data_IF_982430652370
#
_entry.id   IF_982430652370
#
_cell.length_a   1.000
_cell.length_b   1.000
_cell.length_c   1.000
_cell.angle_alpha   90.00
_cell.angle_beta   90.00
_cell.angle_gamma   90.00
#
_symmetry.space_group_name_H-M   'P 1'
#
loop_
_entity.id
_entity.type
_entity.pdbx_description
1 polymer ?
#
# COMPACT_ATOMS: atom_id res chain seq x y z
N UNK A 1 -56.72 -14.70 12.32
CA UNK A 1 -57.17 -13.54 12.84
C UNK A 1 -55.52 -12.92 12.99
N UNK A 2 -55.45 -11.47 12.44
CA UNK A 2 -56.22 -10.52 11.96
C UNK A 2 -55.46 -9.40 10.95
N UNK A 3 -55.25 -9.66 9.62
CA UNK A 3 -55.64 -8.53 8.97
C UNK A 3 -55.47 -7.61 9.59
N UNK A 4 -54.37 -6.66 8.88
CA UNK A 4 -53.98 -5.15 9.06
C UNK A 4 -54.12 -4.69 6.94
N UNK A 5 -55.06 -4.36 6.55
CA UNK A 5 -54.72 -3.50 5.03
C UNK A 5 -54.51 -2.10 5.29
N UNK A 6 -54.43 -1.53 3.99
CA UNK A 6 -54.35 -0.40 3.67
C UNK A 6 -53.52 1.02 4.42
N UNK A 7 -52.61 1.59 3.44
CA UNK A 7 -52.90 3.13 3.09
C UNK A 7 -52.40 3.08 2.04
N UNK A 8 -53.21 3.51 0.67
CA UNK A 8 -52.75 3.74 -0.59
C UNK A 8 -52.08 5.22 -0.51
N UNK A 9 -50.86 5.44 -1.23
CA UNK A 9 -50.39 7.16 -2.03
C UNK A 9 -50.48 6.92 -3.52
N UNK A 10 -51.43 7.51 -4.10
CA UNK A 10 -51.80 7.91 -5.04
C UNK A 10 -50.35 8.85 -6.13
N UNK A 11 -49.88 8.08 -6.79
CA UNK A 11 -49.11 8.86 -7.67
C UNK A 11 -49.24 9.94 -8.79
N UNK A 12 -49.12 11.06 -9.07
CA UNK A 12 -49.88 11.96 -10.12
C UNK A 12 -49.34 11.80 -11.49
N UNK A 13 -50.14 11.50 -12.75
CA UNK A 13 -50.01 11.25 -13.56
C UNK A 13 -48.83 12.07 -15.09
N UNK A 14 -47.69 11.42 -15.58
CA UNK A 14 -46.95 12.25 -16.06
C UNK A 14 -47.10 12.92 -17.84
N UNK A 15 -48.69 13.36 -17.69
CA UNK A 15 -49.19 14.00 -18.86
C UNK A 15 -49.37 15.84 -19.13
N UNK A 16 -48.39 16.27 -18.47
CA UNK A 16 -49.06 17.82 -17.71
C UNK A 16 -47.66 18.64 -18.06
N UNK A 17 -46.47 18.69 -18.52
CA UNK A 17 -45.48 19.14 -18.81
C UNK A 17 -45.06 19.50 -20.03
N UNK A 18 -45.83 19.60 -20.72
CA UNK A 18 -45.54 19.79 -22.36
C UNK A 18 -45.53 20.96 -22.68
N UNK A 19 -44.84 21.69 -23.38
CA UNK A 19 -45.24 22.94 -24.21
C UNK A 19 -43.81 23.85 -23.65
N UNK A 20 -43.50 24.69 -24.05
CA UNK A 20 -43.39 25.13 -25.87
C UNK A 20 -41.72 26.12 -26.07
N UNK A 21 -41.54 26.25 -27.07
CA UNK A 21 -39.98 26.47 -28.32
C UNK A 21 -39.02 27.92 -27.91
N UNK A 22 -38.56 28.18 -28.71
CA UNK A 22 -37.61 29.24 -28.93
C UNK A 22 -36.29 28.90 -30.01
N UNK A 23 -36.91 29.69 -31.28
CA UNK A 23 -35.94 29.87 -32.50
C UNK A 23 -35.17 29.13 -33.29
N UNK A 24 -35.62 28.95 -34.29
CA UNK A 24 -34.94 29.00 -35.92
C UNK A 24 -33.56 29.97 -35.87
N UNK A 25 -32.30 29.33 -36.48
CA UNK A 25 -31.75 29.85 -37.56
C UNK A 25 -30.86 29.18 -37.69
N UNK A 26 -29.89 28.59 -38.91
CA UNK A 26 -28.90 29.16 -39.13
C UNK A 26 -28.23 27.54 -39.90
N UNK A 27 -28.36 27.84 -41.22
CA UNK A 27 -26.60 27.91 -42.55
C UNK A 27 -26.84 26.58 -42.37
N UNK A 28 -26.89 26.04 -43.87
CA UNK A 28 -26.41 25.01 -45.06
C UNK A 28 -25.48 25.01 -44.98
N UNK A 29 -24.35 24.72 -44.28
CA UNK A 29 -22.98 24.60 -43.92
C UNK A 29 -22.94 22.81 -43.27
N UNK A 30 -24.25 22.67 -42.86
CA UNK A 30 -23.90 21.45 -41.82
C UNK A 30 -24.14 19.90 -42.41
N UNK A 31 -24.15 19.84 -43.69
CA UNK A 31 -24.11 18.78 -44.80
C UNK A 31 -22.76 18.35 -44.94
N UNK A 32 -21.82 18.99 -44.88
CA UNK A 32 -20.48 18.53 -44.76
C UNK A 32 -19.40 17.86 -43.48
N UNK A 33 -19.97 18.62 -42.45
CA UNK A 33 -19.44 17.89 -41.03
C UNK A 33 -20.39 17.16 -40.24
N UNK A 34 -21.39 16.37 -40.98
CA UNK A 34 -21.80 15.34 -40.10
C UNK A 34 -21.11 14.17 -40.65
N UNK A 35 -20.35 13.77 -41.61
CA UNK A 35 -19.59 12.95 -41.63
C UNK A 35 -18.32 12.56 -40.94
N UNK A 36 -18.04 14.09 -41.16
CA UNK A 36 -16.50 14.09 -39.95
C UNK A 36 -16.97 13.90 -38.45
N UNK A 37 -18.40 14.60 -37.78
CA UNK A 37 -18.44 14.53 -36.52
C UNK A 37 -18.84 12.90 -36.59
N UNK A 38 -19.64 12.39 -37.68
CA UNK A 38 -19.73 11.05 -37.46
C UNK A 38 -18.53 9.96 -36.58
N UNK A 39 -17.40 10.77 -37.60
CA UNK A 39 -16.17 9.50 -37.35
C UNK A 39 -15.49 10.06 -36.26
N UNK A 40 -15.08 11.17 -35.33
CA UNK A 40 -14.95 11.95 -34.70
C UNK A 40 -16.01 11.15 -33.35
N UNK A 41 -17.29 11.19 -33.66
CA UNK A 41 -18.58 10.35 -32.50
C UNK A 41 -17.97 9.51 -32.17
N UNK A 42 -17.89 8.33 -33.15
CA UNK A 42 -17.03 7.29 -33.06
C UNK A 42 -15.84 6.87 -32.56
N UNK A 43 -15.30 7.70 -32.76
CA UNK A 43 -13.76 8.10 -31.99
C UNK A 43 -13.80 8.53 -30.77
N UNK A 44 -14.57 8.70 -30.50
CA UNK A 44 -15.26 9.37 -28.93
C UNK A 44 -15.69 8.53 -28.22
N UNK A 45 -16.71 7.85 -28.94
CA UNK A 45 -17.37 6.49 -28.06
C UNK A 45 -16.51 5.31 -27.76
N UNK A 46 -15.20 5.04 -29.06
CA UNK A 46 -14.15 3.64 -28.81
C UNK A 46 -13.47 4.24 -27.52
N UNK A 47 -13.24 5.49 -27.52
CA UNK A 47 -12.15 6.01 -26.62
C UNK A 47 -12.95 5.95 -24.81
N UNK A 48 -13.99 6.23 -25.05
CA UNK A 48 -14.94 6.14 -23.79
C UNK A 48 -15.14 4.97 -23.24
N UNK A 49 -15.45 3.48 -24.30
CA UNK A 49 -15.56 2.58 -24.04
C UNK A 49 -14.10 1.58 -23.30
N UNK A 50 -13.00 2.25 -23.93
CA UNK A 50 -11.67 1.70 -23.73
C UNK A 50 -11.43 2.33 -22.30
N UNK A 51 -11.85 3.64 -22.02
CA UNK A 51 -11.42 3.89 -20.80
C UNK A 51 -12.31 3.34 -19.64
N UNK A 52 -13.19 3.48 -19.92
CA UNK A 52 -14.46 3.00 -18.69
C UNK A 52 -13.70 1.25 -18.50
N UNK A 53 -13.98 0.53 -20.01
CA UNK A 53 -13.16 -0.93 -19.65
C UNK A 53 -12.08 -0.81 -18.53
N UNK A 54 -10.61 0.38 -19.22
CA UNK A 54 -9.52 -0.29 -18.18
C UNK A 54 -9.96 0.30 -16.75
N UNK A 55 -10.52 1.53 -16.37
CA UNK A 55 -10.98 1.81 -15.38
C UNK A 55 -12.45 0.51 -14.70
N UNK A 56 -12.98 0.31 -15.46
CA UNK A 56 -13.79 -0.76 -14.52
C UNK A 56 -13.29 -2.47 -14.45
N UNK A 57 -11.57 -2.56 -14.65
CA UNK A 57 -11.27 -3.87 -14.70
C UNK A 57 -10.23 -3.48 -13.66
N UNK A 58 -9.71 -2.16 -13.58
CA UNK A 58 -8.83 -1.54 -12.71
C UNK A 58 -9.59 -1.52 -11.24
N UNK A 59 -11.17 -1.27 -11.48
CA UNK A 59 -12.29 -0.79 -10.46
C UNK A 59 -12.70 -2.43 -10.18
N UNK A 60 -12.73 -3.66 -10.98
CA UNK A 60 -13.66 -4.75 -10.96
C UNK A 60 -12.41 -5.88 -9.86
N UNK A 61 -11.22 -5.47 -10.33
CA UNK A 61 -9.72 -6.15 -9.63
C UNK A 61 -9.68 -5.55 -8.27
N UNK A 62 -10.21 -4.06 -7.90
CA UNK A 62 -9.98 -3.74 -6.50
C UNK A 62 -11.13 -4.55 -5.80
N UNK A 63 -12.42 -4.37 -5.98
CA UNK A 63 -13.71 -5.41 -5.09
C UNK A 63 -13.28 -7.01 -4.94
N UNK A 64 -12.96 -7.30 -5.99
CA UNK A 64 -12.58 -8.66 -6.16
C UNK A 64 -11.07 -9.11 -5.19
N UNK A 65 -9.98 -7.88 -5.10
CA UNK A 65 -9.04 -8.00 -4.21
C UNK A 65 -9.48 -7.37 -2.85
N UNK A 66 -10.21 -6.80 -2.44
CA UNK A 66 -10.71 -6.31 -1.15
C UNK A 66 -11.73 -7.16 -0.64
N UNK A 67 -12.33 -8.09 -1.56
CA UNK A 67 -12.77 -9.23 -0.79
C UNK A 67 -12.05 -10.30 -0.46
N UNK A 68 -10.77 -10.40 -1.41
CA UNK A 68 -10.15 -11.77 -1.48
C UNK A 68 -8.69 -11.11 0.02
N UNK A 69 -8.39 -9.98 0.24
CA UNK A 69 -8.20 -9.54 1.15
C UNK A 69 -8.28 -9.55 2.68
N UNK A 70 -9.96 -9.25 2.68
CA UNK A 70 -10.54 -9.45 3.71
C UNK A 70 -10.29 -11.01 4.29
N UNK A 71 -10.25 -11.85 3.31
CA UNK A 71 -10.37 -12.99 4.03
C UNK A 71 -8.61 -14.04 3.77
N UNK A 72 -8.00 -13.22 3.78
CA UNK A 72 -6.21 -13.63 3.81
C UNK A 72 -5.64 -13.23 5.44
N UNK A 73 -5.16 -14.10 5.90
CA UNK A 73 -4.93 -14.24 7.34
C UNK A 73 -3.54 -13.21 8.25
N UNK A 74 -4.26 -12.51 9.19
CA UNK A 74 -3.48 -11.51 9.72
C UNK A 74 -2.34 -12.03 10.23
N UNK A 75 -2.17 -13.36 10.32
CA UNK A 75 -1.28 -13.65 10.84
C UNK A 75 -0.04 -14.00 10.16
N UNK A 76 -0.27 -14.32 8.25
CA UNK A 76 0.58 -14.19 7.66
C UNK A 76 0.94 -12.65 7.56
N UNK A 77 0.81 -11.40 7.43
CA UNK A 77 1.12 -9.95 7.33
C UNK A 77 1.73 -9.63 8.18
N UNK A 78 1.56 -10.21 9.96
CA UNK A 78 2.31 -10.09 11.37
C UNK A 78 3.50 -11.27 11.09
N UNK A 79 3.33 -12.12 10.23
CA UNK A 79 5.11 -12.94 10.73
C UNK A 79 6.04 -11.99 9.67
N UNK A 80 5.65 -11.55 8.30
CA UNK A 80 6.70 -11.14 7.33
C UNK A 80 7.50 -9.24 8.07
N UNK A 81 5.61 -8.70 9.03
CA UNK A 81 6.57 -7.76 9.53
C UNK A 81 7.11 -7.90 10.94
N UNK A 82 7.02 -9.07 11.18
CA UNK A 82 7.64 -9.02 12.67
C UNK A 82 9.39 -9.13 11.83
N UNK A 83 9.36 -10.11 10.60
CA UNK A 83 11.19 -10.54 10.19
C UNK A 83 11.48 -9.22 9.95
N UNK A 84 11.16 -8.36 9.01
CA UNK A 84 11.31 -7.07 9.26
C UNK A 84 12.04 -6.36 9.74
N UNK A 85 11.34 -6.07 10.84
CA UNK A 85 11.67 -5.58 12.02
C UNK A 85 12.68 -6.00 12.73
N UNK A 86 12.89 -7.38 12.81
CA UNK A 86 14.01 -8.37 13.21
C UNK A 86 15.33 -7.84 12.70
N UNK A 87 15.51 -7.63 10.95
CA UNK A 87 16.19 -7.97 10.27
C UNK A 87 16.96 -6.33 10.64
N UNK A 88 16.29 -5.15 10.25
CA UNK A 88 16.47 -4.18 10.43
C UNK A 88 17.14 -3.32 11.49
N UNK A 89 16.32 -4.02 13.22
CA UNK A 89 17.06 -3.77 14.09
C UNK A 89 18.44 -4.62 14.48
N UNK A 90 18.77 -5.85 13.95
CA UNK A 90 19.96 -6.53 14.02
C UNK A 90 20.96 -5.89 13.46
N UNK A 91 20.99 -5.59 11.84
CA UNK A 91 22.13 -4.47 11.53
C UNK A 91 22.45 -3.63 11.90
N UNK A 92 21.39 -3.06 13.25
CA UNK A 92 22.02 -1.23 13.47
C UNK A 92 22.56 -1.44 15.34
N UNK A 93 21.65 -2.71 15.41
CA UNK A 93 22.21 -3.08 17.30
C UNK A 93 23.49 -2.85 17.24
N UNK A 94 24.72 -3.64 16.37
CA UNK A 94 25.98 -3.77 16.70
C UNK A 94 26.92 -2.63 16.69
N UNK A 95 26.67 -1.71 16.72
CA UNK A 95 26.97 -0.17 16.42
C UNK A 95 26.81 0.56 17.40
N UNK A 96 25.28 0.50 17.32
CA UNK A 96 24.70 1.12 18.61
C UNK A 96 25.27 0.62 20.06
N UNK A 97 25.29 -0.41 20.22
CA UNK A 97 26.12 -1.29 21.32
C UNK A 97 27.63 -1.23 21.57
N UNK A 98 28.33 -0.71 20.39
CA UNK A 98 29.20 -0.65 20.52
C UNK A 98 30.16 1.05 20.66
N UNK A 99 28.82 2.02 20.42
CA UNK A 99 29.05 3.49 21.00
C UNK A 99 28.20 3.39 22.44
N UNK A 100 27.28 2.88 22.23
CA UNK A 100 26.50 2.87 23.59
C UNK A 100 26.98 1.75 24.83
N UNK A 101 27.24 2.26 26.44
CA UNK A 101 27.14 1.05 27.34
C UNK A 101 25.99 0.35 27.18
N UNK A 102 26.42 -1.21 27.33
CA UNK A 102 25.69 -2.32 27.07
C UNK A 102 24.45 -1.95 28.33
N UNK A 103 24.36 -1.45 29.21
CA UNK A 103 23.17 -1.16 30.35
C UNK A 103 22.17 -0.04 29.46
N UNK A 104 22.95 0.99 29.28
CA UNK A 104 22.50 2.16 28.71
C UNK A 104 21.14 1.73 27.24
N UNK A 105 22.20 1.03 26.55
CA UNK A 105 21.64 0.34 25.16
C UNK A 105 20.43 -0.46 25.25
N UNK A 106 20.57 -1.43 26.22
CA UNK A 106 19.45 -1.86 26.85
C UNK A 106 18.12 -1.24 27.03
N UNK A 107 18.31 -0.62 28.02
CA UNK A 107 17.47 0.33 28.45
C UNK A 107 16.75 1.28 27.92
N UNK A 108 16.95 1.64 26.57
CA UNK A 108 16.87 2.56 25.42
C UNK A 108 16.14 1.64 24.62
N UNK A 109 16.71 0.36 24.29
CA UNK A 109 15.89 -0.70 23.71
C UNK A 109 14.12 -1.07 24.12
N UNK A 110 14.32 -1.25 25.25
CA UNK A 110 13.20 -1.13 26.29
C UNK A 110 12.11 -0.49 26.38
N UNK A 111 12.70 0.69 26.39
CA UNK A 111 11.85 2.06 26.48
C UNK A 111 11.44 2.31 24.83
N UNK A 112 11.82 2.01 23.99
CA UNK A 112 11.70 1.71 22.57
C UNK A 112 10.51 1.10 22.25
N UNK A 113 10.76 -0.24 22.75
CA UNK A 113 9.77 -1.24 22.59
C UNK A 113 8.36 -0.97 23.36
N UNK A 114 8.39 -0.26 24.37
CA UNK A 114 7.32 -0.19 25.00
C UNK A 114 6.34 1.42 24.42
N UNK A 115 7.30 2.06 24.00
CA UNK A 115 6.84 3.35 23.19
C UNK A 115 6.25 2.18 21.92
N UNK A 116 6.22 1.51 21.21
CA UNK A 116 6.02 1.11 19.65
C UNK A 116 4.84 0.11 20.08
N UNK A 117 4.43 -0.84 21.27
CA UNK A 117 3.80 -1.31 22.14
C UNK A 117 2.65 -0.34 22.00
N UNK A 118 2.64 0.56 23.25
CA UNK A 118 1.61 1.45 23.05
C UNK A 118 1.12 2.50 22.07
N UNK A 119 2.13 2.99 20.81
CA UNK A 119 1.62 3.46 19.90
C UNK A 119 0.48 2.02 18.90
N UNK A 120 0.84 1.18 19.27
CA UNK A 120 0.24 -0.36 18.40
C UNK A 120 -1.37 -0.57 18.82
N UNK A 121 -1.68 0.40 20.74
CA UNK A 121 -2.53 -0.42 21.16
C UNK A 121 -3.20 1.16 20.59
N UNK A 122 -2.94 2.47 20.47
CA UNK A 122 -3.77 3.37 20.34
C UNK A 122 -4.34 3.42 18.75
N UNK A 123 -3.74 2.40 17.99
CA UNK A 123 -4.24 2.64 16.80
C UNK A 123 -4.96 1.33 16.28
N UNK A 124 -4.54 0.77 17.31
CA UNK A 124 -5.71 -0.71 17.37
C UNK A 124 -7.18 -0.02 18.19
N UNK A 125 -7.47 0.19 18.88
CA UNK A 125 -8.59 1.31 19.73
C UNK A 125 -9.24 2.15 19.10
N UNK A 126 -8.65 2.90 18.37
CA UNK A 126 -9.15 4.02 16.68
C UNK A 126 -9.79 2.86 15.72
N UNK A 127 -9.20 1.79 15.16
CA UNK A 127 -9.67 0.78 14.29
C UNK A 127 -10.85 0.04 14.70
N UNK A 128 -10.91 0.10 16.10
CA UNK A 128 -12.07 -0.76 16.67
C UNK A 128 -13.52 0.26 16.46
N UNK A 129 -13.54 1.70 16.91
CA UNK A 129 -13.81 2.95 16.66
C UNK A 129 -14.40 3.38 15.68
N UNK A 130 -13.12 3.44 14.83
CA UNK A 130 -13.61 3.64 13.55
C UNK A 130 -13.34 2.97 12.56
N UNK A 131 -14.64 2.30 12.00
CA UNK A 131 -14.31 1.19 10.99
C UNK A 131 -13.88 1.56 9.25
N UNK A 132 -14.18 2.95 9.42
CA UNK A 132 -14.57 3.79 7.99
C UNK A 132 -13.18 3.89 7.24
N UNK A 133 -12.14 3.87 8.63
CA UNK A 133 -10.49 4.40 8.36
C UNK A 133 -10.10 3.13 7.80
N UNK A 134 -9.83 3.24 6.29
CA UNK A 134 -8.84 2.39 5.70
C UNK A 134 -7.51 2.62 5.48
N UNK A 135 -7.48 3.92 5.70
CA UNK A 135 -6.00 4.17 5.25
C UNK A 135 -5.64 4.26 6.60
N UNK A 136 -4.25 4.44 6.75
CA UNK A 136 -2.82 4.81 7.86
C UNK A 136 -3.40 6.50 8.28
N UNK A 137 -3.16 6.97 6.98
CA UNK A 137 -2.96 8.80 6.90
C UNK A 137 -4.12 9.20 7.56
N UNK A 138 -5.69 8.55 7.54
CA UNK A 138 -6.50 9.23 7.93
C UNK A 138 -6.58 8.82 9.24
N UNK A 139 -6.04 8.02 9.98
CA UNK A 139 -5.77 7.92 11.40
C UNK A 139 -4.95 9.10 12.08
N UNK A 140 -3.76 9.55 11.35
CA UNK A 140 -3.02 10.59 11.53
C UNK A 140 -4.34 12.17 11.67
N UNK A 141 -4.97 11.99 10.47
CA UNK A 141 -6.13 13.51 10.33
C UNK A 141 -7.21 13.38 11.83
N UNK A 142 -7.30 11.74 12.61
CA UNK A 142 -8.28 11.90 13.39
C UNK A 142 -7.61 12.61 14.39
N UNK A 143 -6.04 12.08 14.98
CA UNK A 143 -5.39 12.51 16.40
C UNK A 143 -5.06 14.01 16.05
N UNK A 144 -4.48 14.33 14.87
CA UNK A 144 -3.84 15.65 14.56
C UNK A 144 -5.04 17.08 13.66
N UNK A 145 -6.11 16.55 13.43
CA UNK A 145 -7.32 17.64 12.30
C UNK A 145 -6.05 17.18 11.16
N UNK A 146 -6.52 18.04 10.13
CA UNK A 146 -5.53 18.20 9.00
C UNK A 146 -4.26 18.78 9.04
N UNK A 147 -3.85 18.99 9.89
CA UNK A 147 -2.50 19.24 9.83
C UNK A 147 -2.08 17.61 10.41
N UNK A 148 -2.28 17.11 11.25
CA UNK A 148 -1.67 15.33 11.14
C UNK A 148 -1.78 14.21 9.67
N UNK A 149 -2.95 14.84 8.91
CA UNK A 149 -2.73 13.92 7.79
C UNK A 149 -1.47 14.47 6.56
N UNK A 150 -0.96 15.32 6.37
CA UNK A 150 -0.07 15.83 5.89
C UNK A 150 1.25 15.00 6.29
N UNK A 151 1.50 15.30 7.60
CA UNK A 151 2.09 14.33 8.33
C UNK A 151 2.34 13.60 8.15
N UNK A 152 1.75 12.88 8.60
CA UNK A 152 1.41 11.10 8.71
C UNK A 152 1.57 10.49 7.34
N UNK A 153 1.31 11.36 6.71
CA UNK A 153 1.11 10.48 5.05
C UNK A 153 2.84 11.27 4.25
N UNK A 154 3.59 12.10 5.20
CA UNK A 154 4.54 12.09 4.71
C UNK A 154 5.91 10.94 5.13
N UNK A 155 5.10 11.45 6.63
CA UNK A 155 6.53 10.18 7.30
C UNK A 155 5.95 8.79 6.97
N UNK A 156 5.05 8.36 6.88
CA UNK A 156 4.51 6.91 6.09
C UNK A 156 5.40 6.40 4.82
N UNK A 157 4.99 7.26 3.46
CA UNK A 157 5.93 7.24 2.49
C UNK A 157 7.50 7.23 2.61
N UNK A 158 7.89 8.43 3.55
CA UNK A 158 8.90 8.35 4.01
C UNK A 158 9.70 7.13 4.33
N UNK A 159 9.19 6.62 5.43
CA UNK A 159 9.82 5.56 6.02
C UNK A 159 9.53 4.25 5.32
N UNK A 160 8.34 4.11 4.48
CA UNK A 160 8.73 3.11 3.29
C UNK A 160 9.73 3.03 2.69
N UNK A 161 9.74 4.32 1.93
CA UNK A 161 11.01 5.27 0.93
C UNK A 161 12.87 4.50 1.92
N UNK A 162 13.00 4.83 2.98
CA UNK A 162 13.88 4.83 4.00
C UNK A 162 13.82 3.06 4.24
N UNK A 163 12.98 2.01 4.39
CA UNK A 163 13.39 0.72 4.46
C UNK A 163 13.74 0.33 3.17
N UNK A 164 12.66 0.60 1.96
CA UNK A 164 13.40 -0.12 0.92
C UNK A 164 15.05 0.29 0.46
N UNK A 165 15.23 1.53 0.45
CA UNK A 165 16.67 2.14 0.45
C UNK A 165 17.86 1.25 1.30
N UNK A 166 16.82 1.08 2.36
CA UNK A 166 18.01 0.34 3.86
C UNK A 166 18.45 -0.83 2.93
N UNK A 167 17.40 -2.19 2.67
CA UNK A 167 17.44 -2.99 1.87
C UNK A 167 18.27 -3.32 0.50
N UNK A 168 18.07 -2.18 0.02
CA UNK A 168 18.95 -1.87 -1.39
C UNK A 168 20.67 -1.80 -1.43
N UNK A 169 20.69 -1.14 -0.10
CA UNK A 169 21.89 -0.47 0.39
C UNK A 169 22.62 -1.96 1.02
N UNK A 170 22.11 -2.47 1.74
CA UNK A 170 22.59 -3.69 2.41
C UNK A 170 22.64 -4.73 1.62
N UNK A 171 21.87 -4.99 0.40
CA UNK A 171 22.47 -5.83 -1.04
C UNK A 171 23.32 -5.46 -1.38
N UNK A 172 23.90 -4.09 -1.78
CA UNK A 172 24.92 -3.96 -2.15
C UNK A 172 26.19 -4.20 -1.61
N UNK A 173 26.45 -3.91 -0.48
CA UNK A 173 27.21 -4.51 0.78
C UNK A 173 27.39 -5.71 0.71
N UNK A 174 26.43 -6.57 0.82
CA UNK A 174 26.56 -7.67 0.77
C UNK A 174 27.16 -8.66 -0.70
N UNK A 175 27.03 -7.84 -1.98
CA UNK A 175 27.72 -8.18 -3.03
C UNK A 175 29.22 -7.73 -3.04
N UNK A 176 29.41 -6.27 -2.18
CA UNK A 176 31.24 -5.99 -2.19
C UNK A 176 31.75 -7.18 -1.42
N UNK A 177 31.56 -7.27 -0.35
CA UNK A 177 32.07 -8.66 0.59
C UNK A 177 32.33 -9.82 0.12
N UNK A 178 31.69 -10.13 -1.32
CA UNK A 178 32.07 -11.67 -2.37
C UNK A 178 32.94 -10.88 -3.26
N UNK A 179 32.94 -9.79 -3.97
CA UNK A 179 33.43 -9.30 -5.24
C UNK A 179 34.30 -8.39 -4.71
N UNK A 180 34.67 -8.09 -3.35
CA UNK A 180 35.89 -6.80 -3.34
C UNK A 180 36.24 -5.88 -3.88
N UNK A 181 35.61 -5.88 -4.66
CA UNK A 181 35.22 -3.98 -5.73
C UNK A 181 34.30 -3.03 -5.51
N UNK A 182 34.51 -1.69 -5.45
CA UNK A 182 33.28 -0.97 -4.44
C UNK A 182 32.79 -0.37 -6.00
N UNK A 183 32.74 -0.70 -6.77
CA UNK A 183 32.42 -0.27 -7.97
C UNK A 183 31.07 -0.78 -8.53
N UNK A 184 31.50 -2.31 -8.34
CA UNK A 184 30.59 -3.08 -8.37
C UNK A 184 29.09 -2.60 -7.49
N UNK A 185 29.47 -2.50 -6.39
CA UNK A 185 28.06 -2.23 -5.21
C UNK A 185 26.79 -1.15 -5.50
N UNK A 186 27.42 0.26 -6.46
CA UNK A 186 26.90 1.05 -6.84
C UNK A 186 25.88 0.25 -8.14
N UNK A 187 26.29 -0.18 -9.08
CA UNK A 187 25.80 -1.37 -10.08
C UNK A 187 24.59 -2.02 -9.42
N UNK A 188 25.10 -3.41 -8.36
CA UNK A 188 24.15 -3.94 -7.96
C UNK A 188 23.16 -3.66 -6.89
N UNK A 189 23.43 -2.59 -6.24
CA UNK A 189 22.21 -1.43 -5.70
C UNK A 189 21.12 -1.20 -6.75
N UNK A 190 21.75 -0.48 -7.55
CA UNK A 190 20.38 0.14 -8.79
C UNK A 190 20.19 -1.41 -9.50
N UNK A 191 20.40 -2.79 -9.87
CA UNK A 191 20.14 -4.11 -10.14
C UNK A 191 18.92 -4.58 -8.97
N UNK A 192 19.26 -4.22 -7.74
CA UNK A 192 18.60 -4.76 -6.63
C UNK A 192 17.28 -4.35 -6.68
N UNK A 193 17.19 -2.97 -6.97
CA UNK A 193 16.10 -1.48 -7.04
C UNK A 193 15.08 -1.95 -8.04
N UNK A 194 16.04 -2.29 -9.17
CA UNK A 194 14.65 -2.91 -10.24
C UNK A 194 14.44 -4.07 -10.13
N UNK A 195 14.72 -5.18 -9.39
CA UNK A 195 14.11 -6.39 -8.89
C UNK A 195 13.14 -5.94 -7.95
N UNK A 196 13.60 -5.49 -6.94
CA UNK A 196 12.49 -5.31 -6.10
C UNK A 196 10.79 -4.10 -6.47
N UNK A 197 11.31 -3.27 -7.37
CA UNK A 197 10.75 -2.65 -8.61
C UNK A 197 9.60 -4.00 -9.02
N UNK A 198 10.10 -4.83 -9.99
CA UNK A 198 9.71 -5.77 -10.43
C UNK A 198 8.46 -6.49 -9.56
N UNK A 199 9.39 -7.22 -8.47
CA UNK A 199 8.25 -7.53 -7.35
C UNK A 199 7.48 -7.14 -6.59
N UNK A 200 7.42 -6.06 -7.00
CA UNK A 200 6.38 -4.45 -6.61
C UNK A 200 4.93 -4.95 -7.47
N UNK A 201 5.00 -5.05 -8.47
CA UNK A 201 4.15 -4.84 -9.25
C UNK A 201 2.78 -5.65 -9.44
N UNK A 202 2.65 -7.15 -8.78
CA UNK A 202 1.48 -7.71 -8.16
C UNK A 202 1.96 -8.96 -7.43
N UNK A 203 2.21 -9.07 -6.35
CA UNK A 203 2.50 -9.96 -5.62
C UNK A 203 0.93 -10.06 -4.99
N UNK A 204 -0.04 -10.83 -5.21
CA UNK A 204 -0.89 -11.20 -4.61
C UNK A 204 -0.39 -11.66 -3.28
N UNK A 205 -1.63 -11.50 -2.14
CA UNK A 205 -1.03 -11.57 -0.70
C UNK A 205 -1.38 -13.15 -0.19
N UNK A 206 -1.21 -14.24 -1.13
CA UNK A 206 -1.18 -15.35 -1.00
C UNK A 206 -0.23 -15.22 -1.77
N UNK A 207 0.57 -15.19 -2.64
CA UNK A 207 2.54 -14.87 -3.03
C UNK A 207 3.63 -14.24 -2.00
N UNK A 208 3.04 -13.06 -1.22
CA UNK A 208 3.70 -12.49 -0.35
C UNK A 208 3.78 -13.17 0.90
N UNK A 209 2.52 -14.56 1.30
CA UNK A 209 2.68 -14.66 2.22
C UNK A 209 3.46 -16.15 2.26
N UNK A 210 3.56 -16.82 0.87
CA UNK A 210 4.35 -17.99 0.73
C UNK A 210 6.21 -17.32 0.60
N UNK A 211 6.50 -16.37 0.14
CA UNK A 211 7.89 -15.46 0.04
C UNK A 211 8.13 -15.17 2.07
N UNK A 212 7.20 -14.77 2.61
CA UNK A 212 7.17 -14.49 3.79
C UNK A 212 7.52 -15.74 4.91
N UNK A 213 7.62 -16.83 4.36
CA UNK A 213 7.51 -18.27 4.96
C UNK A 213 9.33 -18.73 4.88
N UNK A 214 9.73 -18.55 3.54
CA UNK A 214 11.08 -18.81 3.18
C UNK A 214 12.05 -17.49 3.92
N UNK A 215 11.40 -16.30 3.66
CA UNK A 215 12.19 -15.53 4.23
C UNK A 215 12.59 -15.81 5.62
N UNK A 216 11.41 -15.98 6.42
CA UNK A 216 11.64 -16.85 7.74
C UNK A 216 12.53 -18.07 8.08
N UNK A 217 12.83 -19.05 7.17
CA UNK A 217 13.53 -20.02 7.18
C UNK A 217 15.08 -18.99 7.03
N UNK A 218 15.38 -18.59 6.18
CA UNK A 218 16.21 -17.79 5.93
C UNK A 218 16.89 -17.10 6.79
N UNK A 219 15.90 -16.03 7.53
CA UNK A 219 16.43 -15.41 8.28
C UNK A 219 17.20 -16.21 9.73
N UNK A 220 16.32 -17.19 10.10
CA UNK A 220 16.55 -18.26 11.29
C UNK A 220 18.39 -18.86 10.95
N UNK A 221 18.38 -19.23 9.69
CA UNK A 221 19.69 -19.94 9.20
C UNK A 221 20.59 -19.20 9.30
N UNK A 222 20.87 -17.66 8.89
CA UNK A 222 21.61 -16.73 8.72
C UNK A 222 21.73 -16.24 10.20
N UNK A 223 20.84 -15.80 11.07
CA UNK A 223 21.46 -15.81 12.67
C UNK A 223 22.44 -17.09 13.45
N UNK A 224 21.68 -17.86 12.97
CA UNK A 224 22.22 -19.32 13.80
C UNK A 224 23.77 -19.32 13.17
N UNK A 225 24.13 -18.95 11.95
CA UNK A 225 25.68 -18.79 11.31
C UNK A 225 25.97 -17.89 11.96
N UNK A 226 25.60 -17.07 11.96
CA UNK A 226 26.41 -15.66 12.79
C UNK A 226 27.13 -15.89 13.88
N UNK A 227 25.92 -16.45 14.73
CA UNK A 227 26.27 -16.92 16.46
C UNK A 227 27.33 -17.85 16.57
N UNK A 228 27.09 -18.59 15.37
CA UNK A 228 28.48 -19.63 15.58
C UNK A 228 29.87 -18.74 14.90
N UNK A 229 29.92 -18.18 13.81
CA UNK A 229 30.20 -17.72 13.08
C UNK A 229 31.39 -16.44 14.27
N UNK A 230 30.74 -15.59 15.01
CA UNK A 230 31.15 -14.89 15.92
C UNK A 230 31.76 -15.38 17.26
N UNK A 231 30.97 -16.64 17.79
CA UNK A 231 31.54 -17.48 18.64
C UNK A 231 33.07 -17.86 18.79
N UNK A 232 33.45 -18.51 17.02
CA UNK A 232 34.64 -19.26 16.63
C UNK A 232 35.93 -18.02 17.01
N UNK A 233 35.24 -16.79 16.78
CA UNK A 233 36.43 -15.41 15.90
C UNK A 233 36.45 -14.85 17.66
N UNK A 234 36.39 -15.60 18.51
CA UNK A 234 36.43 -14.95 20.06
C UNK A 234 37.89 -15.38 20.78
#
# INVERSE_FOLDING_TARGET
MQSLQLHHISRPNPHEIAEAPGSLTKDRGIAINLRDQAKDDNILLDRDHTVLSRSSTCGRGEVDAENRFHQLGWKRLLIILIITAITLGTLSLPSAFATLDMAIGTVACVLLGLAAMYASYIIGEVKLKYPQTKHYVDMGRLLMGRWGYYIFSFAFVAQLILVVGSHCLTGGTAFVAVSGSSICSLVFSIASTVVLILLAIPPSFAEVAILGYIDFISIVAAMTVTIIATGIQS
#
